data_IF_777968282783
#
_entry.id   IF_777968282783
#
_cell.length_a   1.000
_cell.length_b   1.000
_cell.length_c   1.000
_cell.angle_alpha   90.00
_cell.angle_beta   90.00
_cell.angle_gamma   90.00
#
_symmetry.space_group_name_H-M   'P 1'
#
loop_
_entity.id
_entity.type
_entity.pdbx_description
1 polymer ?
#
# COMPACT_ATOMS: atom_id res chain seq x y z
N UNK A 1 -36.86 18.26 -17.17
CA UNK A 1 -37.10 17.31 -16.67
C UNK A 1 -35.79 17.05 -15.36
N UNK A 2 -36.20 16.64 -14.11
CA UNK A 2 -35.39 17.15 -13.16
C UNK A 2 -34.49 15.45 -12.58
N UNK A 3 -33.36 15.23 -12.78
CA UNK A 3 -32.37 13.98 -12.36
C UNK A 3 -32.84 13.90 -10.95
N UNK A 4 -33.07 12.52 -10.33
CA UNK A 4 -32.98 12.63 -8.65
C UNK A 4 -31.76 12.47 -8.29
N UNK A 5 -31.39 13.70 -7.69
CA UNK A 5 -30.36 13.70 -6.59
C UNK A 5 -29.81 12.32 -6.06
N UNK A 6 -30.70 11.32 -5.76
CA UNK A 6 -29.62 10.02 -5.21
C UNK A 6 -29.02 9.53 -6.01
N UNK A 7 -30.04 9.41 -7.73
CA UNK A 7 -29.41 8.55 -8.90
C UNK A 7 -27.92 9.01 -9.23
N UNK A 8 -27.66 10.41 -9.21
CA UNK A 8 -26.29 11.31 -9.63
C UNK A 8 -25.29 10.73 -8.64
N UNK A 9 -25.84 10.49 -7.56
CA UNK A 9 -24.77 10.18 -5.96
C UNK A 9 -24.18 8.74 -6.06
N UNK A 10 -25.56 7.89 -6.65
CA UNK A 10 -25.06 6.46 -7.06
C UNK A 10 -23.63 6.31 -7.69
N UNK A 11 -24.52 7.24 -9.32
CA UNK A 11 -23.03 6.84 -10.34
C UNK A 11 -22.39 7.52 -9.90
N UNK A 12 -22.02 8.63 -9.06
CA UNK A 12 -20.82 9.06 -8.76
C UNK A 12 -20.04 8.57 -8.25
N UNK A 13 -20.54 7.21 -7.12
CA UNK A 13 -19.65 6.28 -6.96
C UNK A 13 -19.02 4.93 -7.47
N UNK A 14 -19.99 4.80 -8.54
CA UNK A 14 -19.50 3.84 -9.53
C UNK A 14 -18.83 3.79 -10.32
N UNK A 15 -18.42 5.64 -10.75
CA UNK A 15 -17.69 6.46 -11.73
C UNK A 15 -16.08 6.46 -10.86
N UNK A 16 -16.34 6.81 -9.00
CA UNK A 16 -15.26 7.16 -8.60
C UNK A 16 -14.47 5.58 -8.26
N UNK A 17 -15.08 4.41 -7.87
CA UNK A 17 -14.35 2.93 -7.45
C UNK A 17 -14.07 2.68 -9.13
N UNK A 18 -15.27 2.92 -10.62
CA UNK A 18 -14.26 2.45 -11.31
C UNK A 18 -12.93 3.68 -11.98
N UNK A 19 -12.71 4.65 -11.50
CA UNK A 19 -11.69 5.10 -11.44
C UNK A 19 -10.56 4.65 -10.45
N UNK A 20 -10.45 4.20 -9.25
CA UNK A 20 -9.99 3.54 -8.49
C UNK A 20 -9.26 2.50 -8.96
N UNK A 21 -10.13 1.43 -9.24
CA UNK A 21 -9.75 -0.05 -9.82
C UNK A 21 -8.77 0.28 -11.45
N UNK A 22 -9.62 1.40 -12.35
CA UNK A 22 -8.79 1.04 -13.16
C UNK A 22 -7.30 1.63 -13.05
N UNK A 23 -7.20 2.72 -12.08
CA UNK A 23 -5.58 3.02 -11.52
C UNK A 23 -4.78 2.04 -10.47
N UNK A 24 -5.66 1.44 -10.17
CA UNK A 24 -5.17 -0.21 -9.82
C UNK A 24 -5.17 -1.41 -10.66
N UNK A 25 -5.02 -0.89 -12.00
CA UNK A 25 -4.70 -1.99 -13.18
C UNK A 25 -5.59 -3.17 -13.16
N UNK A 26 -7.14 -2.84 -12.49
CA UNK A 26 -7.78 -3.75 -12.82
C UNK A 26 -9.11 -3.57 -13.45
N UNK A 27 -9.42 -4.52 -14.56
CA UNK A 27 -10.46 -3.92 -15.11
C UNK A 27 -11.70 -4.10 -14.85
N UNK A 28 -12.39 -2.57 -14.77
CA UNK A 28 -13.73 -2.83 -14.44
C UNK A 28 -14.94 -2.69 -15.45
N UNK A 29 -16.10 -3.79 -15.26
CA UNK A 29 -16.86 -4.21 -16.32
C UNK A 29 -18.11 -3.46 -15.68
N UNK A 30 -19.26 -2.46 -15.92
CA UNK A 30 -20.07 -2.10 -15.15
C UNK A 30 -21.35 -2.62 -16.28
N UNK A 31 -22.44 -3.54 -14.98
CA UNK A 31 -23.32 -3.76 -15.56
C UNK A 31 -24.52 -2.64 -16.37
N UNK A 32 -24.74 -3.71 -17.68
CA UNK A 32 -25.70 -2.08 -17.90
C UNK A 32 -27.19 -2.16 -17.25
N UNK A 33 -27.53 -3.17 -16.72
CA UNK A 33 -29.16 -4.01 -16.69
C UNK A 33 -29.23 -3.63 -14.85
N UNK A 34 -30.23 -2.83 -14.37
CA UNK A 34 -30.41 -2.31 -12.74
C UNK A 34 -30.65 -3.32 -11.87
N UNK A 35 -31.31 -5.05 -12.20
CA UNK A 35 -32.13 -5.55 -11.27
C UNK A 35 -31.86 -6.34 -10.96
N UNK A 36 -30.32 -6.60 -10.81
CA UNK A 36 -29.64 -8.31 -9.88
C UNK A 36 -28.40 -7.69 -9.34
N UNK A 37 -28.24 -6.57 -8.60
CA UNK A 37 -27.53 -6.99 -7.00
C UNK A 37 -25.82 -6.96 -7.20
N UNK A 38 -25.36 -6.91 -8.44
CA UNK A 38 -24.28 -6.28 -8.84
C UNK A 38 -23.86 -5.25 -9.87
N UNK A 39 -23.54 -4.09 -9.34
CA UNK A 39 -23.19 -2.89 -10.38
C UNK A 39 -21.76 -3.04 -11.13
N UNK A 40 -20.81 -4.06 -11.28
CA UNK A 40 -20.49 -4.43 -11.91
C UNK A 40 -19.17 -6.18 -11.97
N UNK A 41 -18.59 -6.03 -12.27
CA UNK A 41 -17.80 -6.87 -12.28
C UNK A 41 -15.92 -6.50 -12.42
N UNK A 42 -15.42 -7.22 -11.51
CA UNK A 42 -13.95 -6.68 -11.78
C UNK A 42 -13.15 -8.15 -12.17
N UNK A 43 -11.55 -7.67 -12.75
CA UNK A 43 -10.95 -8.88 -13.63
C UNK A 43 -9.55 -8.50 -12.97
N UNK A 44 -8.86 -9.17 -12.69
CA UNK A 44 -7.57 -8.84 -12.11
C UNK A 44 -6.65 -8.92 -13.39
N UNK A 45 -5.72 -8.37 -13.82
CA UNK A 45 -4.77 -8.20 -14.93
C UNK A 45 -3.23 -8.95 -13.64
N UNK A 46 -3.17 -9.76 -14.52
CA UNK A 46 -1.63 -10.31 -14.23
C UNK A 46 -0.01 -8.77 -14.77
N UNK A 47 0.97 -9.17 -14.65
CA UNK A 47 1.86 -9.07 -14.37
C UNK A 47 2.48 -8.05 -16.06
N UNK A 48 2.30 -9.16 -16.68
CA UNK A 48 2.30 -8.89 -17.91
C UNK A 48 1.24 -8.17 -18.90
N UNK A 49 -0.17 -7.52 -18.08
CA UNK A 49 -0.80 -6.83 -18.40
C UNK A 49 -2.39 -7.63 -19.44
N UNK A 50 -1.95 -9.01 -18.89
CA UNK A 50 -3.36 -9.95 -19.21
C UNK A 50 -4.28 -10.30 -18.30
N UNK A 51 -5.44 -10.44 -18.95
CA UNK A 51 -6.50 -10.33 -18.13
C UNK A 51 -6.47 -12.15 -17.62
N UNK A 52 -6.47 -12.04 -16.43
CA UNK A 52 -6.24 -13.36 -15.67
C UNK A 52 -7.44 -14.31 -15.79
N UNK A 53 -8.68 -14.09 -16.11
CA UNK A 53 -10.20 -14.69 -15.82
C UNK A 53 -10.56 -14.16 -14.24
N UNK A 54 -9.73 -14.18 -13.50
CA UNK A 54 -10.08 -14.30 -12.10
C UNK A 54 -10.93 -12.97 -11.60
N UNK A 55 -12.31 -13.00 -11.82
CA UNK A 55 -13.34 -12.40 -11.39
C UNK A 55 -13.71 -11.99 -10.26
N UNK A 56 -14.32 -10.87 -10.20
CA UNK A 56 -14.95 -10.39 -8.38
C UNK A 56 -16.42 -9.63 -9.32
N UNK A 57 -17.51 -10.33 -8.42
CA UNK A 57 -18.62 -9.33 -8.56
C UNK A 57 -18.80 -8.07 -7.34
N UNK A 58 -18.79 -6.96 -8.09
CA UNK A 58 -18.79 -5.68 -7.00
C UNK A 58 -20.26 -4.86 -7.29
N UNK A 59 -20.51 -4.84 -5.63
CA UNK A 59 -22.10 -3.82 -5.45
C UNK A 59 -21.39 -2.72 -4.50
N UNK A 60 -22.12 -1.33 -5.56
CA UNK A 60 -21.46 -0.48 -5.06
C UNK A 60 -22.64 0.91 -4.18
N UNK A 61 -22.57 1.22 -3.18
CA UNK A 61 -23.07 2.20 -2.52
C UNK A 61 -22.41 3.55 -1.95
N UNK A 62 -23.23 4.46 -2.15
CA UNK A 62 -22.62 5.77 -2.01
C UNK A 62 -23.55 6.93 -1.71
N UNK A 63 -23.15 7.78 -0.80
CA UNK A 63 -23.61 8.14 -0.26
C UNK A 63 -23.16 8.33 1.40
N UNK A 64 -23.83 9.70 2.57
CA UNK A 64 -23.24 9.92 3.61
C UNK A 64 -24.21 8.92 4.59
N UNK A 65 -25.35 8.65 4.26
CA UNK A 65 -26.72 7.40 5.03
C UNK A 65 -25.56 6.60 5.17
N UNK A 66 -24.73 6.15 5.14
CA UNK A 66 -23.40 5.07 5.30
C UNK A 66 -22.36 4.98 5.91
N UNK A 67 -22.22 6.53 6.53
CA UNK A 67 -20.98 6.55 7.37
C UNK A 67 -21.34 7.72 8.79
N UNK A 68 -20.96 6.88 9.28
CA UNK A 68 -20.22 7.35 10.98
C UNK A 68 -18.90 8.27 10.88
N UNK A 69 -19.82 9.49 10.96
CA UNK A 69 -18.06 10.68 10.68
C UNK A 69 -17.30 11.10 12.02
N UNK A 70 -18.06 10.66 12.79
CA UNK A 70 -16.97 10.51 14.08
C UNK A 70 -16.52 9.67 14.67
N UNK A 71 -16.85 8.43 14.17
CA UNK A 71 -16.14 7.28 14.24
C UNK A 71 -15.35 6.36 13.29
N UNK A 72 -15.16 7.14 11.81
CA UNK A 72 -14.87 7.27 10.38
C UNK A 72 -15.39 5.71 10.22
N UNK A 73 -16.62 5.14 10.82
CA UNK A 73 -17.20 4.02 10.25
C UNK A 73 -17.85 3.79 9.27
N UNK A 74 -17.65 2.90 8.12
CA UNK A 74 -18.60 2.85 7.12
C UNK A 74 -19.35 1.47 7.00
N UNK A 75 -20.56 1.78 6.81
CA UNK A 75 -21.92 1.17 6.65
C UNK A 75 -22.08 0.15 5.35
N UNK A 76 -22.03 -0.98 4.87
CA UNK A 76 -23.01 -1.68 4.01
C UNK A 76 -24.09 -2.47 4.18
N UNK A 77 -25.02 -1.87 4.07
CA UNK A 77 -26.60 -1.99 3.90
C UNK A 77 -27.19 -3.00 2.67
N UNK A 78 -27.66 -3.96 2.86
CA UNK A 78 -28.80 -4.36 1.74
C UNK A 78 -30.00 -5.42 2.39
N UNK A 79 -30.80 -5.79 1.63
CA UNK A 79 -31.97 -6.92 2.09
C UNK A 79 -31.27 -8.21 2.10
N UNK A 80 -31.77 -9.23 2.62
CA UNK A 80 -31.53 -10.62 2.93
C UNK A 80 -31.62 -10.69 1.46
N UNK A 81 -32.74 -10.30 0.57
CA UNK A 81 -32.32 -11.08 -1.05
C UNK A 81 -31.79 -10.83 -1.56
N UNK A 82 -30.94 -9.65 -1.13
CA UNK A 82 -28.89 -9.67 -2.16
C UNK A 82 -28.41 -10.60 -1.82
N UNK A 83 -27.96 -10.72 -0.38
CA UNK A 83 -27.22 -11.63 0.24
C UNK A 83 -27.87 -13.06 0.14
N UNK A 84 -28.74 -13.50 -0.24
CA UNK A 84 -29.52 -15.09 -1.12
C UNK A 84 -28.49 -15.11 -2.46
N UNK A 85 -28.48 -13.86 -3.17
CA UNK A 85 -28.35 -14.02 -4.36
C UNK A 85 -26.99 -13.89 -4.33
N UNK A 86 -26.12 -13.31 -3.98
CA UNK A 86 -24.45 -13.11 -3.63
C UNK A 86 -24.08 -14.37 -3.05
N UNK A 87 -24.62 -15.36 -2.22
CA UNK A 87 -24.32 -16.80 -1.73
C UNK A 87 -24.23 -17.68 -2.70
N UNK A 88 -25.06 -17.32 -3.58
CA UNK A 88 -25.01 -18.12 -5.03
C UNK A 88 -24.36 -17.94 -6.01
N UNK A 89 -23.52 -16.88 -6.13
CA UNK A 89 -22.01 -16.78 -6.76
C UNK A 89 -21.27 -17.26 -6.59
N UNK A 90 -20.56 -17.80 -7.76
CA UNK A 90 -19.61 -18.46 -7.97
C UNK A 90 -18.13 -18.11 -7.99
N UNK A 91 -18.27 -16.66 -8.05
CA UNK A 91 -16.95 -15.85 -7.83
C UNK A 91 -16.87 -14.78 -6.19
N UNK A 92 -16.02 -14.76 -6.54
CA UNK A 92 -16.07 -13.65 -4.70
C UNK A 92 -16.92 -12.55 -4.84
N UNK A 93 -17.56 -12.07 -4.20
CA UNK A 93 -18.41 -10.99 -4.58
C UNK A 93 -18.12 -9.71 -3.24
N UNK A 94 -17.88 -8.75 -3.58
CA UNK A 94 -17.55 -7.55 -3.03
C UNK A 94 -18.66 -6.53 -2.97
N UNK A 95 -18.61 -5.29 -1.65
CA UNK A 95 -18.87 -4.45 -1.11
C UNK A 95 -18.57 -3.21 -1.50
N UNK A 96 -19.04 -2.05 -1.92
CA UNK A 96 -18.33 -0.91 -1.85
C UNK A 96 -18.89 0.16 -1.04
N UNK A 97 -18.49 1.04 -0.24
CA UNK A 97 -18.97 2.16 0.46
C UNK A 97 -18.82 3.58 0.01
N UNK A 98 -19.30 4.47 -0.80
CA UNK A 98 -18.37 5.69 -1.19
C UNK A 98 -18.97 7.23 -0.59
N UNK A 99 -18.27 7.72 0.13
CA UNK A 99 -18.17 8.93 0.63
C UNK A 99 -17.91 10.15 -0.26
N UNK A 100 -18.96 10.77 -1.35
CA UNK A 100 -18.83 11.78 -2.01
C UNK A 100 -17.74 13.08 -0.95
N UNK A 101 -18.13 13.39 0.09
CA UNK A 101 -17.60 14.53 1.04
C UNK A 101 -16.26 14.49 1.10
N UNK A 102 -15.98 12.88 1.87
CA UNK A 102 -14.53 12.95 1.99
C UNK A 102 -13.86 12.12 0.83
N UNK A 103 -14.07 11.86 0.16
CA UNK A 103 -13.90 11.75 -1.89
C UNK A 103 -12.84 9.87 -1.31
N UNK A 104 -13.50 9.30 -0.68
CA UNK A 104 -12.99 8.32 -0.04
C UNK A 104 -14.14 6.94 0.08
N UNK A 105 -13.63 5.47 -0.28
CA UNK A 105 -14.67 4.70 -0.34
C UNK A 105 -13.59 4.09 0.64
N UNK A 106 -14.95 2.65 0.82
CA UNK A 106 -14.53 1.42 2.00
C UNK A 106 -14.72 0.15 1.20
N UNK A 107 -13.92 -0.88 0.67
CA UNK A 107 -14.54 -2.10 0.08
C UNK A 107 -14.45 -3.03 1.41
N UNK A 108 -15.55 -4.14 1.16
CA UNK A 108 -16.24 -4.68 1.72
C UNK A 108 -16.52 -6.87 1.08
N UNK A 109 -16.14 -7.35 1.96
CA UNK A 109 -16.53 -8.69 1.97
C UNK A 109 -17.65 -9.62 2.11
N UNK A 110 -18.41 -9.14 1.24
CA UNK A 110 -19.85 -10.06 1.03
C UNK A 110 -20.28 -11.42 1.03
N UNK A 111 -19.79 -12.47 0.42
CA UNK A 111 -19.82 -14.09 0.09
C UNK A 111 -19.48 -14.60 1.26
N UNK A 112 -18.82 -14.21 2.70
CA UNK A 112 -18.63 -14.97 3.72
C UNK A 112 -20.30 -14.39 4.69
N UNK A 113 -20.19 -13.19 4.60
CA UNK A 113 -21.14 -12.63 5.38
C UNK A 113 -22.65 -13.10 4.72
N UNK A 114 -22.88 -13.28 3.46
CA UNK A 114 -24.15 -13.66 2.48
C UNK A 114 -23.90 -15.50 3.50
N UNK A 115 -23.74 -16.14 2.99
CA UNK A 115 -23.49 -17.13 4.26
C UNK A 115 -24.19 -17.24 5.42
N UNK A 116 -23.37 -16.56 6.15
CA UNK A 116 -23.46 -16.53 7.44
C UNK A 116 -25.51 -15.63 7.56
N UNK A 117 -25.93 -15.29 6.74
CA UNK A 117 -27.36 -14.31 6.83
C UNK A 117 -28.22 -15.40 6.56
N UNK A 118 -27.76 -16.50 5.24
CA UNK A 118 -28.58 -17.32 4.57
C UNK A 118 -28.70 -18.69 5.76
N UNK A 119 -27.69 -18.87 6.50
CA UNK A 119 -27.69 -19.94 7.56
C UNK A 119 -28.84 -19.78 8.84
N UNK A 120 -28.31 -18.06 8.99
CA UNK A 120 -28.89 -17.44 10.80
C UNK A 120 -29.63 -15.98 10.56
N UNK A 121 -29.88 -15.68 11.38
CA UNK A 121 -30.62 -14.27 11.33
C UNK A 121 -29.35 -13.38 11.89
N UNK A 122 -28.48 -13.76 11.20
CA UNK A 122 -27.17 -12.38 11.33
C UNK A 122 -27.73 -11.07 11.00
N UNK A 123 -27.22 -10.27 11.14
CA UNK A 123 -27.39 -8.58 10.72
C UNK A 123 -27.03 -8.57 9.00
N UNK A 124 -27.95 -7.91 8.52
CA UNK A 124 -27.74 -7.50 7.29
C UNK A 124 -27.65 -6.25 6.74
N UNK A 125 -26.42 -5.92 7.99
CA UNK A 125 -25.70 -4.70 7.96
C UNK A 125 -23.94 -5.26 8.44
N UNK A 126 -22.95 -5.07 7.55
CA UNK A 126 -21.52 -5.00 7.46
C UNK A 126 -20.96 -3.19 7.94
N UNK A 127 -20.50 -3.40 9.46
CA UNK A 127 -19.72 -1.95 10.09
C UNK A 127 -18.51 -2.08 9.57
N UNK A 128 -17.63 -1.17 9.53
CA UNK A 128 -16.08 -1.60 9.49
C UNK A 128 -15.39 -0.02 9.75
N UNK A 129 -14.44 0.10 10.53
CA UNK A 129 -14.03 1.33 10.68
C UNK A 129 -12.94 1.22 9.56
N UNK A 130 -12.54 2.54 9.14
CA UNK A 130 -11.92 2.92 7.57
C UNK A 130 -10.54 2.88 8.22
N UNK A 131 -9.69 1.83 7.70
CA UNK A 131 -8.06 1.65 7.07
C UNK A 131 -8.14 1.68 6.36
N UNK A 132 -6.07 1.77 6.67
CA UNK A 132 -5.73 1.34 5.01
C UNK A 132 -6.19 -0.24 4.65
N UNK A 133 -5.94 -1.44 5.29
CA UNK A 133 -6.60 -2.34 4.50
C UNK A 133 -7.60 -2.36 3.79
N UNK A 134 -8.79 -1.74 4.16
CA UNK A 134 -10.60 -1.61 3.16
C UNK A 134 -10.45 -0.20 2.70
N UNK A 135 -9.54 1.05 2.46
CA UNK A 135 -9.37 2.14 1.94
C UNK A 135 -9.65 1.93 0.32
N UNK A 136 -10.39 2.66 0.00
CA UNK A 136 -10.01 2.44 -1.96
C UNK A 136 -10.10 4.07 -1.78
N UNK A 137 -9.06 5.10 -2.50
CA UNK A 137 -8.99 5.96 -2.64
C UNK A 137 -7.61 6.31 -4.08
N UNK A 138 -7.96 7.85 -4.22
CA UNK A 138 -7.25 8.08 -5.02
C UNK A 138 -5.50 7.95 -4.78
N UNK A 139 -5.10 7.56 -3.86
CA UNK A 139 -3.76 7.86 -3.25
C UNK A 139 -2.98 6.53 -3.33
N UNK A 140 -2.06 6.28 -4.17
CA UNK A 140 -1.37 4.87 -4.02
C UNK A 140 -2.25 3.57 -3.78
N UNK A 141 -1.64 2.94 -3.46
CA UNK A 141 -1.61 0.76 -3.58
C UNK A 141 -2.79 1.05 -3.13
N UNK A 142 -4.10 1.38 -3.06
CA UNK A 142 -5.13 1.02 -2.01
C UNK A 142 -5.86 -0.18 -2.39
N UNK A 143 -5.53 -0.64 -3.61
CA UNK A 143 -6.57 -1.99 -3.60
C UNK A 143 -5.47 -3.65 -3.75
N UNK A 144 -4.24 -3.53 -2.96
CA UNK A 144 -3.75 -4.23 -2.28
C UNK A 144 -4.42 -5.23 -2.06
N UNK A 145 -4.84 -5.57 -0.70
CA UNK A 145 -5.95 -6.17 0.05
C UNK A 145 -7.00 -6.84 -0.35
N UNK A 146 -7.80 -5.86 -1.50
CA UNK A 146 -9.37 -6.36 -1.99
C UNK A 146 -8.32 -7.27 -2.76
N UNK A 147 -7.02 -7.29 -3.86
CA UNK A 147 -6.55 -8.14 -5.29
C UNK A 147 -5.92 -9.20 -3.87
N UNK A 148 -5.30 -9.23 -2.96
CA UNK A 148 -5.02 -10.76 -2.31
C UNK A 148 -6.60 -11.27 -1.48
N UNK A 149 -7.28 -10.50 -1.84
CA UNK A 149 -8.56 -11.50 -1.27
C UNK A 149 -8.95 -12.54 -2.45
N UNK A 150 -9.31 -11.55 -3.68
CA UNK A 150 -9.76 -12.46 -4.53
C UNK A 150 -8.53 -13.61 -5.12
N UNK A 151 -7.52 -12.83 -4.81
CA UNK A 151 -6.09 -14.42 -5.49
C UNK A 151 -6.50 -15.42 -4.22
N UNK A 152 -6.75 -15.04 -3.02
CA UNK A 152 -6.91 -16.42 -2.28
C UNK A 152 -8.20 -17.19 -2.51
N UNK A 153 -9.28 -16.59 -2.85
CA UNK A 153 -10.30 -17.37 -3.14
C UNK A 153 -9.97 -18.22 -4.39
N UNK A 154 -9.43 -18.04 -5.15
CA UNK A 154 -9.07 -18.84 -6.67
C UNK A 154 -7.88 -19.99 -6.25
N UNK A 155 -7.54 -19.92 -5.60
CA UNK A 155 -6.37 -20.91 -4.02
C UNK A 155 -5.05 -20.15 -4.67
N UNK A 156 -4.93 -19.22 -5.64
CA UNK A 156 -3.83 -18.57 -5.93
C UNK A 156 -3.13 -17.73 -5.30
N UNK A 157 -2.01 -17.96 -4.38
CA UNK A 157 -1.55 -17.00 -3.46
C UNK A 157 -0.90 -16.02 -4.14
N UNK A 158 -1.02 -14.50 -3.83
CA UNK A 158 -0.42 -12.98 -4.51
C UNK A 158 1.29 -13.41 -4.23
N UNK A 159 2.10 -13.63 -5.40
CA UNK A 159 3.38 -14.02 -5.51
C UNK A 159 4.11 -12.81 -5.06
N UNK A 160 5.33 -12.72 -4.49
CA UNK A 160 6.34 -11.89 -3.96
C UNK A 160 6.65 -10.78 -5.40
N UNK A 161 6.24 -11.68 -6.78
CA UNK A 161 6.61 -10.64 -8.19
C UNK A 161 5.48 -9.68 -8.39
N UNK A 162 4.04 -9.92 -7.74
CA UNK A 162 2.82 -9.04 -7.72
C UNK A 162 3.18 -8.19 -7.04
N UNK A 163 3.33 -8.61 -5.88
CA UNK A 163 3.61 -7.22 -4.46
C UNK A 163 4.94 -6.64 -4.95
N UNK A 164 5.89 -6.94 -5.76
CA UNK A 164 6.65 -5.74 -5.98
C UNK A 164 6.12 -5.38 -7.41
N UNK A 165 5.28 -5.42 -8.24
CA UNK A 165 4.99 -5.03 -9.43
C UNK A 165 3.93 -3.73 -9.06
N UNK A 166 3.30 -4.03 -8.09
CA UNK A 166 2.64 -2.65 -7.59
C UNK A 166 3.12 -1.08 -7.66
N UNK A 167 4.08 -1.52 -6.78
CA UNK A 167 5.01 -0.37 -6.40
C UNK A 167 5.92 0.04 -7.64
N UNK A 168 5.83 -0.42 -8.72
CA UNK A 168 6.12 -0.33 -9.74
C UNK A 168 5.25 0.35 -11.16
N UNK A 169 3.89 0.42 -10.93
CA UNK A 169 3.12 0.85 -11.72
C UNK A 169 2.84 2.18 -12.16
N UNK A 170 4.27 2.51 -12.72
CA UNK A 170 4.16 3.49 -13.69
C UNK A 170 5.49 3.27 -14.77
N UNK A 171 4.54 2.75 -15.51
CA UNK A 171 4.62 2.46 -17.18
C UNK A 171 6.15 1.85 -17.60
N UNK A 172 5.63 0.49 -18.81
CA UNK A 172 6.44 0.61 -20.46
C UNK A 172 7.40 -0.13 -20.60
N UNK A 173 7.31 -1.46 -21.52
CA UNK A 173 8.73 -2.18 -21.85
C UNK A 173 9.44 -1.19 -22.07
N UNK A 174 11.29 -2.28 -22.73
CA UNK A 174 12.33 -1.22 -22.65
C UNK A 174 13.16 -0.45 -21.81
N UNK A 175 11.98 0.67 -21.83
CA UNK A 175 11.90 1.88 -20.49
C UNK A 175 12.15 0.78 -19.42
N UNK A 176 11.21 0.23 -19.47
CA UNK A 176 11.25 -0.45 -17.77
C UNK A 176 12.67 -0.95 -17.34
N UNK A 177 13.71 -1.13 -17.79
CA UNK A 177 14.60 -1.39 -16.73
C UNK A 177 15.43 -0.14 -16.37
N UNK A 178 15.68 0.83 -17.31
CA UNK A 178 15.24 2.13 -16.96
C UNK A 178 14.74 2.75 -16.14
N UNK A 179 13.43 2.49 -16.01
CA UNK A 179 12.53 3.10 -15.40
C UNK A 179 12.40 2.13 -13.94
N UNK A 180 12.64 1.12 -13.55
CA UNK A 180 13.40 0.30 -12.12
C UNK A 180 14.46 1.01 -11.92
N UNK A 181 15.76 1.24 -13.01
CA UNK A 181 16.70 2.01 -12.51
C UNK A 181 16.68 3.45 -11.80
N UNK A 182 15.44 4.20 -12.93
CA UNK A 182 15.30 5.66 -12.30
C UNK A 182 14.42 5.63 -10.67
N UNK A 183 13.62 4.42 -10.76
CA UNK A 183 12.93 4.94 -9.34
C UNK A 183 13.68 4.44 -7.89
N UNK A 184 14.91 3.18 -8.63
CA UNK A 184 16.11 2.78 -7.25
C UNK A 184 16.80 3.77 -7.73
N UNK A 185 17.03 4.82 -8.48
CA UNK A 185 18.32 6.20 -8.23
C UNK A 185 16.90 7.33 -7.85
N UNK A 186 15.72 7.20 -7.73
CA UNK A 186 15.12 7.95 -7.09
C UNK A 186 15.21 7.45 -5.09
N UNK A 187 14.41 6.35 -5.20
CA UNK A 187 14.71 5.80 -3.50
C UNK A 187 15.89 6.22 -3.25
N UNK A 188 17.33 5.75 -3.92
CA UNK A 188 18.67 6.24 -3.22
C UNK A 188 18.58 8.09 -2.85
N UNK A 189 18.57 8.59 -4.20
CA UNK A 189 18.29 10.48 -3.93
C UNK A 189 17.57 10.77 -2.75
N UNK A 190 15.99 10.23 -2.35
CA UNK A 190 15.72 10.63 -1.45
C UNK A 190 16.04 9.66 0.12
N UNK A 191 16.17 8.58 0.36
CA UNK A 191 17.24 8.22 0.93
C UNK A 191 18.37 9.08 1.29
N UNK A 192 19.22 9.88 0.32
CA UNK A 192 20.50 10.43 0.67
C UNK A 192 19.89 11.96 0.78
N UNK A 193 18.95 12.52 1.13
CA UNK A 193 18.56 13.60 0.68
C UNK A 193 18.49 14.50 2.19
N UNK A 194 19.21 15.50 1.84
CA UNK A 194 19.90 16.55 2.93
C UNK A 194 18.43 17.31 3.55
N UNK A 195 17.18 17.41 2.80
CA UNK A 195 16.26 18.24 3.21
C UNK A 195 14.76 17.69 3.69
N UNK A 196 14.57 16.48 3.01
CA UNK A 196 13.45 15.42 3.62
C UNK A 196 12.83 15.53 5.08
N UNK A 197 12.17 14.71 5.17
CA UNK A 197 11.23 14.67 6.56
C UNK A 197 11.99 12.98 7.07
N UNK A 198 11.91 12.82 7.96
CA UNK A 198 12.62 11.52 8.60
C UNK A 198 11.21 10.28 8.37
N UNK A 199 10.32 10.65 8.19
CA UNK A 199 9.18 9.66 7.98
C UNK A 199 9.64 9.26 6.05
N UNK A 200 9.82 10.29 5.41
CA UNK A 200 10.25 10.03 3.89
C UNK A 200 11.39 9.42 3.67
N UNK A 201 12.84 9.82 4.74
CA UNK A 201 13.75 9.01 4.72
C UNK A 201 14.21 7.86 5.43
N UNK A 202 12.78 7.17 5.90
CA UNK A 202 12.53 6.52 6.70
C UNK A 202 11.67 4.97 5.33
N UNK A 203 10.93 5.70 4.96
CA UNK A 203 10.20 4.66 4.17
C UNK A 203 10.88 4.70 2.43
N UNK A 204 11.38 5.49 2.22
CA UNK A 204 12.78 5.36 1.34
C UNK A 204 14.24 4.41 1.53
N UNK A 205 14.37 4.23 2.60
CA UNK A 205 15.25 3.63 3.10
C UNK A 205 14.78 2.05 2.80
N UNK A 206 13.82 1.76 3.59
CA UNK A 206 13.03 0.42 4.25
C UNK A 206 12.57 -0.32 2.69
N UNK A 207 12.01 1.07 2.02
CA UNK A 207 11.46 0.38 0.13
C UNK A 207 13.50 -0.18 -0.81
N UNK A 208 14.61 0.72 -0.07
CA UNK A 208 15.36 0.59 -0.84
C UNK A 208 15.89 -0.96 -0.28
N UNK A 209 15.78 -1.35 1.05
CA UNK A 209 16.57 -2.11 1.54
C UNK A 209 15.81 -3.25 0.55
N UNK A 210 14.14 -3.88 0.06
CA UNK A 210 14.28 -4.71 -0.54
C UNK A 210 15.03 -4.96 -1.73
N UNK A 211 15.09 -4.31 -2.65
CA UNK A 211 16.51 -4.36 -3.48
C UNK A 211 17.65 -5.20 -3.19
N UNK A 212 18.19 -4.52 -1.76
CA UNK A 212 19.43 -5.20 -1.37
C UNK A 212 19.34 -7.02 -0.57
N UNK A 213 19.95 -7.52 -0.89
CA UNK A 213 21.01 -7.90 -1.61
C UNK A 213 21.03 -8.20 -3.39
N UNK A 214 19.57 -8.06 -3.37
CA UNK A 214 19.19 -9.12 -4.52
C UNK A 214 19.33 -8.23 -5.88
N UNK A 215 20.05 -6.77 -6.06
CA UNK A 215 20.55 -6.12 -7.33
C UNK A 215 21.06 -7.00 -7.84
N UNK A 216 21.48 -6.03 -9.20
CA UNK A 216 23.02 -6.45 -10.08
C UNK A 216 24.00 -5.83 -9.23
N UNK A 217 25.44 -6.57 -9.47
CA UNK A 217 26.66 -5.79 -9.03
C UNK A 217 26.95 -4.54 -9.20
N UNK A 218 26.19 -3.81 -10.42
CA UNK A 218 26.95 -2.54 -10.96
C UNK A 218 26.10 -1.80 -10.19
N UNK A 219 24.74 -2.23 -10.23
CA UNK A 219 23.85 -1.18 -8.91
C UNK A 219 24.14 -1.23 -7.60
N UNK A 220 24.48 -2.11 -6.89
CA UNK A 220 25.48 -2.15 -5.64
C UNK A 220 26.70 -1.36 -5.40
N UNK A 221 27.52 -1.72 -6.79
CA UNK A 221 28.71 -1.11 -6.70
C UNK A 221 28.12 0.82 -6.91
N UNK A 222 27.40 1.04 -7.60
CA UNK A 222 26.62 2.19 -8.05
C UNK A 222 26.27 3.39 -6.59
N UNK A 223 25.84 2.29 -5.86
CA UNK A 223 25.05 2.54 -4.27
C UNK A 223 26.21 2.65 -3.06
N UNK A 224 27.05 2.15 -3.30
CA UNK A 224 28.39 2.03 -2.55
C UNK A 224 29.18 3.16 -2.87
N UNK A 225 29.44 3.10 -4.06
CA UNK A 225 30.10 4.60 -4.45
C UNK A 225 29.30 5.81 -3.94
N UNK A 226 28.00 5.58 -3.72
CA UNK A 226 27.38 7.57 -3.37
C UNK A 226 27.40 7.52 -1.87
N UNK A 227 27.31 6.39 -1.24
CA UNK A 227 27.18 5.78 0.16
C UNK A 227 28.26 6.56 0.61
N UNK A 228 29.38 5.96 0.36
CA UNK A 228 30.72 6.20 0.97
C UNK A 228 31.02 7.59 0.54
N UNK A 229 29.98 8.35 -0.12
CA UNK A 229 30.37 10.28 -0.34
C UNK A 229 29.21 10.59 0.59
N UNK A 230 28.82 9.69 1.64
CA UNK A 230 27.53 10.84 2.04
C UNK A 230 28.07 11.84 3.27
N UNK A 231 27.40 12.98 2.96
CA UNK A 231 27.58 13.99 3.67
C UNK A 231 27.04 14.29 4.97
N UNK A 232 27.29 14.90 5.84
CA UNK A 232 27.04 15.03 7.45
C UNK A 232 25.56 15.44 7.43
N UNK A 233 24.99 15.79 6.49
CA UNK A 233 23.78 16.41 6.44
C UNK A 233 22.31 15.55 6.30
N UNK A 234 23.40 14.18 5.17
CA UNK A 234 22.46 13.35 4.89
C UNK A 234 22.31 12.32 6.02
N UNK A 235 23.72 12.05 6.73
CA UNK A 235 23.92 11.03 8.29
C UNK A 235 22.84 11.59 8.87
N UNK A 236 22.61 12.83 8.99
CA UNK A 236 21.98 13.48 10.11
C UNK A 236 20.44 13.34 9.90
N UNK A 237 20.09 13.07 8.28
CA UNK A 237 18.75 13.04 8.05
C UNK A 237 18.52 11.39 8.44
N UNK A 238 19.35 10.47 8.05
CA UNK A 238 19.42 8.98 8.07
C UNK A 238 19.21 8.95 9.44
N UNK A 239 19.88 9.24 10.23
CA UNK A 239 19.71 9.18 11.39
C UNK A 239 18.16 9.49 12.44
N UNK A 240 18.30 10.66 11.62
CA UNK A 240 16.55 11.12 12.05
C UNK A 240 15.27 9.84 11.89
N UNK A 241 15.98 9.32 10.78
CA UNK A 241 15.14 8.71 10.05
C UNK A 241 14.64 7.05 10.75
N UNK A 242 16.10 6.81 11.60
CA UNK A 242 16.30 5.67 12.19
C UNK A 242 15.36 6.03 13.97
N UNK A 243 15.57 7.29 14.07
CA UNK A 243 14.74 7.99 15.33
C UNK A 243 13.61 7.61 15.14
N UNK A 244 13.11 8.15 14.20
CA UNK A 244 11.63 7.76 13.89
C UNK A 244 11.33 6.33 13.89
N UNK A 245 11.63 5.42 13.31
CA UNK A 245 11.80 3.86 13.26
C UNK A 245 11.27 3.37 14.61
N UNK A 246 12.40 3.60 15.62
CA UNK A 246 12.35 3.29 17.13
C UNK A 246 11.66 3.78 17.67
N UNK A 247 11.15 5.19 17.54
CA UNK A 247 9.85 6.08 18.34
C UNK A 247 8.49 4.96 17.72
N UNK A 248 8.80 4.24 16.60
CA UNK A 248 7.63 3.74 16.14
C UNK A 248 7.51 2.26 15.88
N UNK A 249 8.40 1.97 16.83
CA UNK A 249 8.15 0.53 17.38
C UNK A 249 8.40 -0.46 15.69
N UNK A 250 9.34 0.31 14.68
CA UNK A 250 9.74 -0.33 13.69
C UNK A 250 10.76 -1.17 13.14
N UNK A 251 10.93 -2.01 14.26
CA UNK A 251 11.98 -2.55 14.34
C UNK A 251 13.02 -3.28 13.54
N UNK A 252 12.39 -4.07 12.34
CA UNK A 252 12.56 -4.60 11.48
C UNK A 252 13.06 -3.29 10.05
N UNK A 253 12.49 -2.26 10.04
CA UNK A 253 12.70 -1.54 9.16
C UNK A 253 14.44 -0.77 9.89
N UNK A 254 14.00 -0.56 10.78
CA UNK A 254 15.79 0.28 11.90
C UNK A 254 16.42 -1.02 11.13
N UNK A 255 16.54 -2.29 11.20
CA UNK A 255 17.54 -3.15 10.89
C UNK A 255 17.85 -3.14 9.66
N UNK A 256 16.93 -3.07 8.95
CA UNK A 256 17.12 -3.11 7.35
C UNK A 256 17.79 -1.81 6.74
N UNK A 257 17.47 -0.90 7.32
CA UNK A 257 18.30 0.86 7.24
C UNK A 257 19.85 0.34 7.82
N UNK A 258 20.15 -0.19 8.38
CA UNK A 258 21.35 -0.17 9.01
C UNK A 258 22.40 -0.91 8.55
N UNK A 259 21.67 -2.39 8.19
CA UNK A 259 22.09 -3.19 6.62
C UNK A 259 22.81 -2.17 5.26
N UNK A 260 21.69 -1.54 4.68
CA UNK A 260 22.00 -0.11 3.86
C UNK A 260 23.41 0.42 3.90
N UNK A 261 23.40 0.90 5.42
CA UNK A 261 24.56 1.94 6.10
C UNK A 261 25.88 0.83 5.86
N UNK A 262 26.06 -0.49 6.20
CA UNK A 262 27.04 -1.15 5.86
C UNK A 262 26.93 -1.34 4.83
N UNK A 263 27.17 -1.15 3.71
CA UNK A 263 27.46 -0.62 2.32
C UNK A 263 28.63 0.40 2.22
N UNK A 264 28.47 1.42 3.47
CA UNK A 264 29.88 2.70 3.41
C UNK A 264 30.67 1.86 4.02
N UNK A 265 31.99 1.67 3.09
CA UNK A 265 33.47 1.01 4.02
C UNK A 265 34.02 1.37 5.14
N UNK A 266 33.55 2.53 5.56
CA UNK A 266 33.90 3.91 6.51
C UNK A 266 32.87 4.05 7.77
N UNK A 267 31.59 3.53 7.32
CA UNK A 267 30.43 3.76 8.37
C UNK A 267 30.77 4.26 9.60
N UNK A 268 31.40 3.37 10.42
CA UNK A 268 32.03 3.14 11.81
C UNK A 268 32.53 4.79 11.85
N UNK A 269 33.30 5.34 10.98
CA UNK A 269 34.30 6.07 11.67
C UNK A 269 33.16 7.63 11.11
N UNK A 270 32.61 7.29 10.16
CA UNK A 270 31.45 8.70 10.03
C UNK A 270 30.91 8.69 10.80
N UNK A 271 29.48 7.45 11.75
CA UNK A 271 29.41 7.76 13.05
C UNK A 271 30.08 8.09 14.05
N UNK A 272 31.32 7.73 14.16
CA UNK A 272 31.45 8.16 15.41
C UNK A 272 31.85 9.78 15.06
N UNK A 273 32.48 10.37 13.72
CA UNK A 273 32.82 11.35 13.94
C UNK A 273 31.42 12.86 14.19
N UNK A 274 30.17 11.85 13.42
CA UNK A 274 29.20 12.15 13.86
C UNK A 274 28.21 12.61 15.16
N UNK A 275 29.21 11.61 15.71
CA UNK A 275 28.73 11.60 17.21
C UNK A 275 29.50 12.89 18.19
N UNK A 276 30.58 13.32 17.94
CA UNK A 276 31.24 14.21 17.96
C UNK A 276 31.10 15.57 17.75
N UNK A 277 30.38 15.93 16.67
CA UNK A 277 30.38 17.21 15.95
C UNK A 277 28.60 17.36 15.77
N UNK A 278 27.76 16.67 17.01
CA UNK A 278 26.83 17.11 16.83
C UNK A 278 26.43 17.17 18.15
N UNK A 279 24.99 18.32 18.86
CA UNK A 279 25.05 18.16 19.97
C UNK A 279 23.51 17.08 19.99
N UNK A 280 23.76 15.88 20.26
CA UNK A 280 22.16 15.39 20.22
C UNK A 280 21.97 15.42 22.17
N UNK A 281 20.34 15.21 22.00
CA UNK A 281 19.53 14.82 23.11
C UNK A 281 20.10 13.42 24.11
N UNK A 282 19.99 13.11 25.27
CA UNK A 282 20.59 12.10 25.45
C UNK A 282 19.74 10.73 24.69
N UNK A 283 18.35 11.13 24.55
CA UNK A 283 17.75 9.62 23.84
C UNK A 283 17.99 9.37 22.29
N UNK A 284 18.37 11.13 21.52
CA UNK A 284 19.23 10.04 20.59
C UNK A 284 20.74 10.06 20.71
N UNK A 285 21.46 10.10 21.64
CA UNK A 285 22.98 9.58 22.38
C UNK A 285 22.73 7.88 22.21
N UNK A 286 21.72 7.39 23.01
CA UNK A 286 21.11 6.08 23.02
C UNK A 286 20.96 5.51 22.02
N UNK A 287 20.20 5.96 20.97
CA UNK A 287 19.87 5.58 19.34
C UNK A 287 20.96 5.43 18.96
N UNK A 288 22.11 6.30 19.12
CA UNK A 288 23.35 6.68 17.86
C UNK A 288 23.93 5.61 18.34
N UNK A 289 24.21 5.02 19.94
CA UNK A 289 25.03 3.65 20.23
C UNK A 289 24.59 2.70 20.30
N UNK A 290 23.08 2.52 20.01
CA UNK A 290 22.55 1.49 19.71
C UNK A 290 22.64 1.00 17.97
N UNK A 291 22.67 2.15 16.47
CA UNK A 291 22.93 2.02 15.68
C UNK A 291 24.46 1.56 15.59
N UNK A 292 25.36 2.17 16.05
CA UNK A 292 26.68 1.99 16.23
C UNK A 292 27.00 0.70 16.43
N UNK A 293 26.71 -0.06 17.57
CA UNK A 293 26.72 -1.55 18.06
C UNK A 293 26.15 -2.24 16.96
N UNK A 294 25.16 -2.18 16.34
CA UNK A 294 24.41 -2.77 15.32
C UNK A 294 25.12 -3.22 14.02
N UNK A 295 25.62 -1.76 13.77
CA UNK A 295 26.60 -1.79 12.67
C UNK A 295 28.13 -2.91 12.93
N UNK A 296 28.52 -2.73 14.34
CA UNK A 296 29.89 -3.53 14.00
C UNK A 296 29.39 -5.30 13.93
N UNK A 297 27.75 -5.43 14.57
CA UNK A 297 27.83 -6.58 14.60
C UNK A 297 27.76 -7.31 13.03
N UNK A 298 27.52 -6.66 12.43
CA UNK A 298 26.72 -6.47 11.00
C UNK A 298 27.97 -6.68 10.17
N UNK A 299 29.50 -6.16 10.34
CA UNK A 299 30.55 -6.22 9.93
C UNK A 299 31.24 -6.97 10.42
N UNK A 300 31.20 -7.73 11.27
CA UNK A 300 31.48 -9.03 12.29
C UNK A 300 31.45 -10.48 11.22
N UNK A 301 30.35 -10.30 11.01
CA UNK A 301 29.66 -11.54 10.04
C UNK A 301 29.35 -11.43 8.66
#
# INVERSE_FOLDING_TARGET
MKAPKTELVSRAGVHYAGYVFSMSGIIFRETSSSDVGIDGQLELVDDEGLATGMLAGVQIKSGESFIDFEKKIFSFKANKKHYEYWSKYVIPTLGVVFSPKLKIASWFILDNHAKMITESDYSCVISQKLIEINELSTNGNCCLHLINYIKKYYNQPVTTEYINNIDLSNDGGDSEYMEKIIAWKRLITTFLSSSSSSEVIYDAGFRLSWYFPTVTEEQKNLFKERINKITNKEILNIFKGLCFANENNCDRGFELIIDLLCYNDNILKVMSEFKKSKLLTLEETLILNMVIESIKHNLDY
#
